data_IF_468986603071
#
_entry.id   IF_468986603071
#
_cell.length_a   1.000
_cell.length_b   1.000
_cell.length_c   1.000
_cell.angle_alpha   90.00
_cell.angle_beta   90.00
_cell.angle_gamma   90.00
#
_symmetry.space_group_name_H-M   'P 1'
#
loop_
_entity.id
_entity.type
_entity.pdbx_description
1 polymer ?
#
# COMPACT_ATOMS: atom_id res chain seq x y z
N UNK A 1 6.89 18.71 -3.37
CA UNK A 1 5.95 17.70 -2.18
C UNK A 1 7.15 16.84 -1.67
N UNK A 2 6.37 15.92 -0.70
CA UNK A 2 7.16 15.01 -0.33
C UNK A 2 6.85 13.70 -1.13
N UNK A 3 7.75 13.19 -1.66
CA UNK A 3 7.11 11.97 -2.55
C UNK A 3 6.37 11.06 -1.63
N UNK A 4 5.43 10.09 -2.44
CA UNK A 4 4.45 9.05 -1.90
C UNK A 4 5.92 7.93 -1.59
N UNK A 5 5.67 7.12 -0.72
CA UNK A 5 6.80 5.88 -0.24
C UNK A 5 6.23 5.06 -0.53
N UNK A 6 7.10 3.56 -0.64
CA UNK A 6 6.26 2.69 -1.48
C UNK A 6 6.83 1.79 -0.51
N UNK A 7 6.61 0.21 -0.27
CA UNK A 7 6.72 -1.25 0.04
C UNK A 7 6.44 -2.25 -1.41
N UNK A 8 7.73 -2.59 -2.08
CA UNK A 8 7.32 -3.32 -2.80
C UNK A 8 7.35 -4.87 -1.89
N UNK A 9 6.39 -5.44 -2.32
CA UNK A 9 5.89 -7.03 -1.66
C UNK A 9 5.82 -8.27 -3.13
N UNK A 10 6.70 -9.21 -3.63
CA UNK A 10 6.90 -9.95 -4.57
C UNK A 10 7.75 -10.85 -4.16
N UNK A 11 7.32 -12.63 -4.42
CA UNK A 11 8.41 -13.43 -4.10
C UNK A 11 9.60 -13.52 -5.35
N UNK A 12 8.48 -12.60 -6.90
CA UNK A 12 9.49 -12.47 -7.94
C UNK A 12 10.12 -11.18 -7.82
N UNK A 13 11.22 -11.72 -8.56
CA UNK A 13 12.40 -10.74 -8.26
C UNK A 13 12.60 -9.64 -9.81
N UNK A 14 11.57 -10.34 -10.47
CA UNK A 14 11.39 -9.32 -11.83
C UNK A 14 10.77 -8.56 -11.36
N UNK A 15 9.25 -9.02 -11.09
CA UNK A 15 7.92 -8.15 -10.94
C UNK A 15 8.20 -7.08 -9.75
N UNK A 16 8.92 -7.37 -8.94
CA UNK A 16 9.38 -6.30 -7.73
C UNK A 16 10.57 -4.90 -8.98
N UNK A 17 11.55 -5.38 -9.86
CA UNK A 17 11.83 -4.61 -10.62
C UNK A 17 10.87 -4.06 -11.42
N UNK A 18 9.87 -4.19 -11.77
CA UNK A 18 8.71 -3.72 -13.12
C UNK A 18 8.52 -3.13 -11.82
N UNK A 19 7.52 -3.73 -11.31
CA UNK A 19 6.30 -2.65 -10.60
C UNK A 19 7.40 -1.15 -9.96
N UNK A 20 8.67 -1.45 -9.32
CA UNK A 20 9.46 -0.42 -8.73
C UNK A 20 9.94 0.37 -10.05
N UNK A 21 10.42 0.46 -11.04
CA UNK A 21 10.54 0.94 -12.85
C UNK A 21 9.22 2.03 -12.69
N UNK A 22 8.15 1.35 -12.22
CA UNK A 22 6.42 1.94 -12.95
C UNK A 22 6.35 3.07 -11.85
N UNK A 23 7.06 2.66 -10.64
CA UNK A 23 6.80 3.53 -9.24
C UNK A 23 7.56 5.17 -9.50
N UNK A 24 8.50 4.71 -9.90
CA UNK A 24 9.89 5.54 -9.74
C UNK A 24 9.71 6.38 -11.28
N UNK A 25 9.16 5.80 -12.38
CA UNK A 25 9.63 6.64 -14.02
C UNK A 25 7.89 7.28 -13.93
N UNK A 26 7.07 6.08 -13.30
CA UNK A 26 5.51 7.18 -14.24
C UNK A 26 5.20 7.74 -12.70
N UNK A 27 5.15 7.25 -11.43
CA UNK A 27 4.55 7.91 -10.21
C UNK A 27 5.64 8.84 -9.71
N UNK A 28 6.76 8.75 -10.13
CA UNK A 28 7.59 9.73 -9.10
C UNK A 28 7.80 9.54 -7.76
N UNK A 29 7.43 8.07 -7.15
CA UNK A 29 7.19 7.36 -5.97
C UNK A 29 8.60 7.51 -5.31
N UNK A 30 8.59 7.08 -4.41
CA UNK A 30 10.00 6.63 -3.33
C UNK A 30 9.80 5.34 -2.71
N UNK A 31 10.69 4.11 -3.41
CA UNK A 31 10.47 2.99 -2.97
C UNK A 31 11.51 2.83 -1.51
N UNK A 32 10.94 2.56 -0.42
CA UNK A 32 11.90 2.66 0.67
C UNK A 32 11.95 1.08 1.30
N UNK A 33 11.68 0.19 0.93
CA UNK A 33 11.73 -1.39 1.28
C UNK A 33 11.19 -1.96 -0.04
N UNK A 34 11.68 -3.66 0.03
CA UNK A 34 11.25 -4.52 -0.70
C UNK A 34 10.98 -5.76 0.22
N UNK A 35 10.00 -6.60 -0.18
CA UNK A 35 9.96 -8.05 0.48
C UNK A 35 9.81 -8.66 -0.81
N UNK A 36 10.13 -10.30 -0.52
CA UNK A 36 9.79 -11.62 -1.16
C UNK A 36 8.75 -12.05 -0.47
N UNK A 37 8.63 -12.13 0.82
CA UNK A 37 7.51 -13.00 1.33
C UNK A 37 6.60 -12.15 2.32
N UNK A 38 5.46 -12.54 2.64
CA UNK A 38 4.27 -12.06 3.54
C UNK A 38 4.86 -11.91 4.53
N UNK A 39 5.66 -12.55 5.73
CA UNK A 39 6.27 -12.34 6.44
C UNK A 39 7.15 -11.17 6.62
N UNK A 40 8.23 -11.13 5.85
CA UNK A 40 8.91 -9.95 5.83
C UNK A 40 8.13 -8.51 5.38
N UNK A 41 7.22 -8.96 4.80
CA UNK A 41 6.24 -7.55 4.07
C UNK A 41 5.64 -6.90 5.74
N UNK A 42 5.09 -7.76 6.29
CA UNK A 42 4.29 -7.16 7.59
C UNK A 42 5.80 -6.66 8.59
N UNK A 43 7.27 -7.41 8.63
CA UNK A 43 8.01 -6.58 9.40
C UNK A 43 8.54 -5.60 8.96
N UNK A 44 8.87 -5.21 7.55
CA UNK A 44 9.13 -4.31 6.87
C UNK A 44 8.07 -2.58 6.86
N UNK A 45 6.78 -3.34 6.96
CA UNK A 45 6.04 -2.19 7.20
C UNK A 45 6.00 -1.56 8.38
N UNK A 46 6.03 -2.73 9.58
CA UNK A 46 6.26 -2.11 10.93
C UNK A 46 7.37 -0.81 11.49
N UNK A 47 8.17 -1.78 10.67
CA UNK A 47 9.62 -0.70 10.45
C UNK A 47 9.58 0.66 9.93
N UNK A 48 9.26 0.59 8.77
CA UNK A 48 9.37 1.62 7.84
C UNK A 48 8.06 3.09 7.75
N UNK A 49 6.38 2.10 7.48
CA UNK A 49 5.57 2.82 7.53
C UNK A 49 5.71 3.54 5.93
N UNK A 50 5.33 2.86 4.83
CA UNK A 50 5.07 3.10 3.86
C UNK A 50 3.96 3.48 3.68
N UNK A 51 3.81 5.12 2.78
CA UNK A 51 2.51 5.29 2.60
C UNK A 51 1.64 4.42 2.17
N UNK A 52 1.88 3.51 1.27
CA UNK A 52 1.37 2.39 -0.07
C UNK A 52 1.94 0.88 0.14
N UNK A 53 1.65 0.35 0.12
CA UNK A 53 2.01 -1.14 0.42
C UNK A 53 1.84 -1.48 -1.51
N UNK A 54 2.56 -1.99 -2.37
CA UNK A 54 2.10 -3.42 -3.59
C UNK A 54 2.14 -4.66 -3.15
N UNK A 55 0.98 -5.36 -3.34
CA UNK A 55 1.32 -6.87 -2.76
C UNK A 55 0.83 -7.88 -3.34
N UNK A 56 1.77 -9.22 -3.70
CA UNK A 56 1.53 -10.06 -4.21
C UNK A 56 0.48 -10.68 -3.87
N UNK A 57 -0.27 -11.98 -3.90
CA UNK A 57 -0.68 -13.00 -3.61
C UNK A 57 -0.11 -14.16 -3.27
N UNK A 58 0.73 -14.65 -4.53
CA UNK A 58 0.68 -15.88 -4.16
C UNK A 58 2.53 -15.65 -3.61
N UNK A 59 2.44 -16.02 -2.73
CA UNK A 59 3.95 -16.10 -1.91
C UNK A 59 4.12 -17.24 -0.81
N UNK A 60 5.44 -17.65 -0.91
CA UNK A 60 5.75 -18.32 0.37
C UNK A 60 5.94 -17.77 1.79
N UNK A 61 5.76 -19.02 2.44
CA UNK A 61 5.41 -18.62 4.29
C UNK A 61 4.06 -17.92 4.58
N UNK A 62 3.78 -16.88 4.34
CA UNK A 62 2.55 -15.97 4.18
C UNK A 62 1.99 -15.26 2.97
N UNK A 63 0.80 -15.56 2.22
CA UNK A 63 -0.14 -15.26 1.49
C UNK A 63 -0.32 -13.54 1.51
N UNK A 64 -0.24 -12.86 0.27
CA UNK A 64 -0.57 -11.77 0.44
C UNK A 64 -1.80 -10.92 0.95
N UNK A 65 -2.78 -11.67 0.92
CA UNK A 65 -4.21 -11.39 1.65
C UNK A 65 -4.15 -11.81 3.33
N UNK A 66 -3.72 -12.74 3.65
CA UNK A 66 -2.75 -12.72 5.30
C UNK A 66 -1.89 -11.68 5.71
N UNK A 67 -1.16 -11.65 5.03
CA UNK A 67 0.21 -10.21 4.90
C UNK A 67 -0.25 -8.89 5.31
N UNK A 68 -1.29 -8.56 3.79
CA UNK A 68 -2.51 -7.25 4.32
C UNK A 68 -3.20 -7.36 5.63
N UNK A 69 -3.82 -8.58 5.78
CA UNK A 69 -4.42 -8.59 7.55
C UNK A 69 -4.00 -8.14 8.42
N UNK A 70 -2.72 -9.10 8.80
CA UNK A 70 -1.69 -8.35 9.72
C UNK A 70 -1.20 -7.04 9.62
N UNK A 71 -0.88 -6.62 8.27
CA UNK A 71 -0.63 -4.95 8.72
C UNK A 71 -2.13 -4.29 8.89
N UNK A 72 -3.30 -4.56 8.72
CA UNK A 72 -4.09 -3.94 8.79
C UNK A 72 -4.41 -4.06 10.07
N UNK A 73 -4.44 -4.90 10.63
CA UNK A 73 -4.84 -5.26 12.34
C UNK A 73 -3.70 -4.41 13.04
N UNK A 74 -2.53 -4.03 12.55
CA UNK A 74 -1.49 -3.32 13.31
C UNK A 74 -1.90 -1.93 13.05
N UNK A 75 -2.13 -1.62 11.88
CA UNK A 75 -2.48 -0.35 11.37
C UNK A 75 -3.63 -0.05 10.36
N UNK A 76 -4.83 0.26 10.56
CA UNK A 76 -6.24 -0.16 10.40
C UNK A 76 -5.86 1.13 8.98
N UNK A 77 -5.42 1.96 9.30
CA UNK A 77 -5.11 3.26 8.55
C UNK A 77 -3.81 2.86 7.04
N UNK A 78 -3.32 2.00 6.83
CA UNK A 78 -2.40 0.95 5.90
C UNK A 78 -3.43 1.34 4.69
N UNK A 79 -2.52 1.53 3.97
CA UNK A 79 -2.93 1.71 2.20
C UNK A 79 -2.61 0.05 1.17
N UNK A 80 -3.10 -0.46 0.62
CA UNK A 80 -2.71 -2.01 0.45
C UNK A 80 -3.32 -1.70 -0.92
N UNK A 81 -2.18 -1.89 -2.62
CA UNK A 81 -2.77 -2.60 -3.23
C UNK A 81 -2.33 -3.90 -3.62
N UNK A 82 -3.24 -4.76 -4.31
CA UNK A 82 -2.72 -6.04 -4.53
C UNK A 82 -2.40 -5.82 -5.86
N UNK A 83 -1.50 -6.65 -6.55
CA UNK A 83 -0.77 -6.81 -7.73
C UNK A 83 -0.55 -8.26 -7.96
N UNK A 84 -1.76 -9.34 -8.94
CA UNK A 84 -1.34 -10.65 -8.72
C UNK A 84 -1.49 -10.94 -10.43
N UNK A 85 -0.55 -12.43 -9.94
CA UNK A 85 -1.53 -12.95 -11.97
C UNK A 85 -2.12 -13.31 -11.86
N UNK A 86 -3.05 -13.78 -10.05
CA UNK A 86 -4.93 -14.48 -10.33
C UNK A 86 -5.50 -13.32 -10.34
N UNK A 87 -6.93 -13.12 -11.40
CA UNK A 87 -7.90 -12.25 -11.38
C UNK A 87 -9.20 -13.00 -11.36
N UNK A 88 -9.19 -14.25 -10.85
CA UNK A 88 -10.70 -14.60 -10.49
C UNK A 88 -11.49 -13.81 -9.67
N UNK A 89 -12.53 -13.69 -9.94
CA UNK A 89 -13.63 -12.78 -9.30
C UNK A 89 -13.70 -12.90 -7.85
N UNK A 90 -13.41 -14.72 -7.67
CA UNK A 90 -13.70 -14.66 -5.98
C UNK A 90 -12.47 -14.52 -4.98
N UNK A 91 -11.27 -14.51 -5.78
CA UNK A 91 -10.04 -13.78 -5.17
C UNK A 91 -9.96 -12.46 -5.34
N UNK A 92 -10.37 -11.41 -6.39
CA UNK A 92 -10.46 -9.88 -6.40
C UNK A 92 -11.42 -9.62 -5.57
N UNK A 93 -12.69 -10.24 -5.24
CA UNK A 93 -13.60 -10.09 -4.11
C UNK A 93 -13.17 -10.45 -3.02
N UNK A 94 -12.01 -11.53 -2.33
CA UNK A 94 -11.67 -11.80 -1.46
C UNK A 94 -10.75 -10.54 -0.60
N UNK A 95 -9.71 -10.43 -1.84
CA UNK A 95 -8.80 -8.90 -1.42
C UNK A 95 -9.80 -7.71 -1.21
N UNK A 96 -10.16 -7.46 -1.65
CA UNK A 96 -11.49 -5.90 -1.41
C UNK A 96 -11.87 -5.88 -0.19
N UNK A 97 -12.46 -7.15 0.15
CA UNK A 97 -13.56 -6.98 1.14
C UNK A 97 -12.68 -7.13 2.37
N UNK A 98 -11.77 -7.96 2.23
CA UNK A 98 -10.22 -7.82 3.57
C UNK A 98 -9.78 -6.41 3.76
N UNK A 99 -9.87 -5.72 2.86
CA UNK A 99 -9.81 -4.28 2.86
C UNK A 99 -8.61 -3.69 2.03
N UNK A 100 -7.99 -4.55 1.21
CA UNK A 100 -7.41 -3.80 -0.36
C UNK A 100 -7.85 -2.80 -0.71
N UNK A 101 -7.24 -1.78 -1.47
CA UNK A 101 -7.49 -0.56 -1.81
C UNK A 101 -7.91 -0.75 -3.53
N UNK A 102 -7.43 -1.34 -3.96
CA UNK A 102 -7.60 -1.69 -5.29
C UNK A 102 -6.72 -3.13 -5.58
N UNK A 103 -7.11 -4.03 -6.45
CA UNK A 103 -6.72 -4.89 -7.29
C UNK A 103 -6.19 -5.22 -8.22
N UNK A 104 -5.04 -5.30 -8.91
CA UNK A 104 -4.04 -5.38 -10.55
C UNK A 104 -4.08 -6.34 -10.45
N UNK A 105 -4.38 -7.05 -11.70
CA UNK A 105 -3.85 -8.21 -12.75
C UNK A 105 -2.41 -7.68 -13.18
N UNK A 106 -1.39 -8.42 -12.99
CA UNK A 106 -0.65 -8.60 -13.45
C UNK A 106 -0.13 -8.69 -15.11
N UNK A 107 -0.57 -8.03 -15.75
CA UNK A 107 -0.84 -8.24 -17.23
C UNK A 107 0.14 -7.04 -18.25
N UNK A 108 0.44 -7.28 -19.21
CA UNK A 108 1.14 -6.57 -20.21
C UNK A 108 0.78 -4.84 -20.60
N UNK A 109 -0.57 -4.70 -19.95
CA UNK A 109 -1.32 -2.94 -20.18
C UNK A 109 -0.48 -2.39 -18.76
N UNK A 110 0.43 -2.24 -18.36
CA UNK A 110 1.18 -1.56 -17.41
C UNK A 110 0.35 0.60 -17.41
N UNK A 111 0.73 0.73 -18.59
CA UNK A 111 0.23 1.56 -18.87
C UNK A 111 -1.38 1.94 -18.00
N UNK A 112 -2.31 1.19 -17.80
CA UNK A 112 -3.61 1.13 -17.15
C UNK A 112 -2.99 1.41 -16.10
N UNK A 113 -2.50 1.07 -15.68
CA UNK A 113 -1.80 1.14 -13.85
C UNK A 113 -1.89 2.48 -13.61
N UNK A 114 -1.04 3.59 -14.13
CA UNK A 114 -1.31 4.79 -13.56
C UNK A 114 -2.48 5.54 -13.10
N UNK A 115 -3.73 5.26 -13.82
CA UNK A 115 -4.89 5.73 -13.18
C UNK A 115 -5.38 5.49 -12.01
N UNK A 116 -4.86 3.65 -11.32
CA UNK A 116 -5.48 3.18 -10.70
C UNK A 116 -4.52 3.51 -9.48
N UNK A 117 -3.59 3.50 -9.61
CA UNK A 117 -2.33 3.97 -8.74
C UNK A 117 -2.64 5.37 -8.05
N UNK A 118 -3.13 6.84 -9.38
CA UNK A 118 -3.44 8.06 -8.57
C UNK A 118 -4.24 8.01 -7.68
N UNK A 119 -5.62 7.24 -8.21
CA UNK A 119 -6.61 6.63 -7.34
C UNK A 119 -6.62 6.59 -6.02
N UNK A 120 -5.83 5.29 -5.90
CA UNK A 120 -5.63 5.42 -4.34
C UNK A 120 -4.54 6.53 -3.89
N UNK A 121 -3.73 7.19 -4.46
CA UNK A 121 -2.76 7.67 -3.91
C UNK A 121 -3.36 8.58 -3.24
N UNK A 122 -4.38 9.55 -4.22
CA UNK A 122 -5.01 10.98 -3.85
C UNK A 122 -6.26 10.47 -2.73
N UNK A 123 -6.42 9.22 -2.55
CA UNK A 123 -7.53 8.50 -1.10
C UNK A 123 -6.38 8.39 0.17
N UNK A 124 -5.38 8.31 0.01
CA UNK A 124 -4.01 8.47 0.89
C UNK A 124 -3.80 10.06 1.21
N UNK A 125 -3.70 10.77 0.51
CA UNK A 125 -3.14 12.22 0.87
C UNK A 125 -4.61 12.53 1.37
N UNK A 126 -5.53 12.44 1.17
CA UNK A 126 -7.05 13.07 1.47
C UNK A 126 -7.12 12.92 2.96
N UNK A 127 -6.43 11.31 3.02
CA UNK A 127 -7.45 10.91 4.52
C UNK A 127 -6.01 11.43 5.36
N UNK A 128 -4.73 11.19 4.73
CA UNK A 128 -3.43 12.24 6.05
C UNK A 128 -4.30 13.95 5.84
N UNK A 129 -4.66 14.55 4.61
CA UNK A 129 -5.05 15.73 5.35
C UNK A 129 -5.52 15.91 6.02
N UNK A 130 -7.21 15.20 6.25
CA UNK A 130 -8.09 15.42 7.16
C UNK A 130 -7.53 15.23 8.66
N UNK A 131 -6.51 14.12 8.60
CA UNK A 131 -5.98 13.43 10.25
C UNK A 131 -4.97 14.53 10.57
N UNK A 132 -4.26 14.92 10.01
CA UNK A 132 -3.38 16.21 10.38
C UNK A 132 -4.51 17.34 10.43
N UNK A 133 -5.40 18.32 10.15
CA UNK A 133 -6.00 18.94 10.38
C UNK A 133 -6.99 18.94 11.83
N UNK A 134 -7.39 17.17 12.17
CA UNK A 134 -7.91 17.22 13.55
C UNK A 134 -7.13 17.09 14.47
N UNK A 135 -5.95 16.77 14.29
CA UNK A 135 -4.81 16.57 15.30
C UNK A 135 -4.68 18.14 15.76
N UNK A 136 -4.25 19.23 14.74
CA UNK A 136 -3.99 20.62 14.95
C UNK A 136 -5.18 20.78 15.97
N UNK A 137 -6.25 20.73 15.52
CA UNK A 137 -7.55 21.34 16.09
C UNK A 137 -7.90 20.41 17.58
N UNK A 138 -7.56 19.57 17.84
CA UNK A 138 -7.57 18.96 19.07
C UNK A 138 -6.31 19.13 19.48
N UNK A 139 -4.75 19.49 19.45
CA UNK A 139 -4.05 20.19 20.38
C UNK A 139 -4.22 21.70 20.38
N UNK A 140 -4.89 22.26 19.79
CA UNK A 140 -5.64 23.73 20.06
C UNK A 140 -6.61 23.81 21.49
N UNK A 141 -7.55 22.71 21.59
CA UNK A 141 -8.55 22.91 22.02
C UNK A 141 -7.64 22.51 23.81
N UNK A 142 -7.05 21.59 23.96
CA UNK A 142 -6.39 21.14 24.50
C UNK A 142 -5.03 21.72 25.24
N UNK A 143 -4.40 22.74 24.72
CA UNK A 143 -3.66 24.40 25.51
C UNK A 143 -4.92 24.96 26.27
N UNK A 144 -5.70 25.37 25.58
CA UNK A 144 -6.84 26.45 26.17
C UNK A 144 -7.64 25.83 27.31
N UNK A 145 -7.23 24.39 27.72
CA UNK A 145 -8.08 23.41 28.88
C UNK A 145 -6.83 23.13 29.79
N UNK A 146 -6.12 23.85 28.95
CA UNK A 146 -4.46 23.61 30.71
C UNK A 146 -4.20 25.15 31.22
N UNK A 147 -5.15 26.09 30.65
CA UNK A 147 -4.93 27.02 31.31
C UNK A 147 -6.27 27.56 32.38
#
# INVERSE_FOLDING_TARGET
MKKVTFLIVDDSPMWRKVIRRFIEEKLNGKIIAEAKDGVEAVKLYKRFKPDVVTMDIEMPKLDGISAMEEILKFDKSATVIIISSKGEEDVVRRALLKGAKDFIVKDLEIEKWSKRFDNVIKEFEKKNSKKSVFANVKNYINRLKRQ
#
